data_IF_775923093933
#
_entry.id   IF_775923093933
#
_cell.length_a   1.000
_cell.length_b   1.000
_cell.length_c   1.000
_cell.angle_alpha   90.00
_cell.angle_beta   90.00
_cell.angle_gamma   90.00
#
_symmetry.space_group_name_H-M   'P 1'
#
loop_
_entity.id
_entity.type
_entity.pdbx_description
1 polymer ?
#
# COMPACT_ATOMS: atom_id res chain seq x y z
N UNK A 1 1.15 -18.17 -7.71
CA UNK A 1 1.76 -17.50 -6.70
C UNK A 1 2.58 -16.61 -8.25
N UNK A 2 2.58 -14.99 -7.91
CA UNK A 2 3.41 -14.34 -8.79
C UNK A 2 4.55 -13.44 -8.47
N UNK A 3 5.71 -12.76 -8.83
CA UNK A 3 6.65 -12.14 -8.41
C UNK A 3 6.08 -11.14 -8.96
N UNK A 4 5.76 -9.42 -8.07
CA UNK A 4 5.10 -8.19 -8.76
C UNK A 4 6.46 -7.30 -8.41
N UNK A 5 6.65 -6.60 -9.17
CA UNK A 5 7.71 -5.62 -8.63
C UNK A 5 7.58 -4.74 -7.89
N UNK A 6 8.22 -4.73 -6.58
CA UNK A 6 6.87 -3.72 -5.10
C UNK A 6 6.52 -2.61 -5.93
N UNK A 7 7.57 -1.40 -6.47
CA UNK A 7 6.82 -0.37 -6.82
C UNK A 7 5.50 -0.29 -7.75
N UNK A 8 5.62 -1.12 -8.57
CA UNK A 8 4.26 -1.41 -9.43
C UNK A 8 2.96 -1.16 -8.48
N UNK A 9 3.55 -2.62 -7.89
CA UNK A 9 2.15 -2.94 -6.84
C UNK A 9 1.95 -1.97 -5.86
N UNK A 10 2.96 -1.39 -5.12
CA UNK A 10 2.41 -0.14 -4.48
C UNK A 10 2.09 1.06 -4.80
N UNK A 11 2.23 1.48 -6.29
CA UNK A 11 1.53 2.50 -6.88
C UNK A 11 -0.09 2.08 -7.36
N UNK A 12 -0.25 1.35 -7.29
CA UNK A 12 -1.35 0.59 -7.90
C UNK A 12 -2.26 0.38 -6.46
N UNK A 13 -2.26 -0.10 -5.44
CA UNK A 13 -2.85 -0.11 -4.25
C UNK A 13 -2.50 1.43 -3.69
N UNK A 14 -1.72 1.93 -3.22
CA UNK A 14 -1.31 3.41 -3.02
C UNK A 14 -2.84 4.29 -3.83
N UNK A 15 -2.91 4.25 -5.22
CA UNK A 15 -3.62 5.16 -6.00
C UNK A 15 -4.99 4.81 -5.72
N UNK A 16 -5.43 3.24 -5.41
CA UNK A 16 -6.59 2.93 -5.05
C UNK A 16 -7.25 2.99 -3.42
N UNK A 17 -6.53 3.23 -2.60
CA UNK A 17 -6.45 3.52 -0.98
C UNK A 17 -6.92 5.44 -0.98
N UNK A 18 -5.95 6.03 -2.16
CA UNK A 18 -6.17 6.95 -1.94
C UNK A 18 -7.56 7.49 -2.43
N UNK A 19 -7.82 7.37 -3.51
CA UNK A 19 -9.18 7.31 -4.09
C UNK A 19 -10.59 6.63 -2.99
N UNK A 20 -10.25 6.12 -2.32
CA UNK A 20 -11.05 5.33 -1.47
C UNK A 20 -10.97 5.97 -0.15
N UNK A 21 -9.94 6.51 0.36
CA UNK A 21 -9.98 8.05 1.30
C UNK A 21 -10.42 8.91 1.45
N UNK A 22 -9.93 10.02 -0.61
CA UNK A 22 -10.86 11.07 -0.19
C UNK A 22 -12.06 10.93 -0.89
N UNK A 23 -12.91 9.57 -1.25
CA UNK A 23 -13.98 9.51 -1.50
C UNK A 23 -14.89 9.36 0.00
N UNK A 24 -14.05 8.62 0.81
CA UNK A 24 -14.35 8.43 2.09
C UNK A 24 -15.03 9.86 3.01
N UNK A 25 -13.98 11.09 2.92
CA UNK A 25 -13.55 12.34 3.36
C UNK A 25 -14.55 12.64 2.72
N UNK A 26 -15.05 13.34 1.63
CA UNK A 26 -16.31 13.54 1.17
C UNK A 26 -17.70 13.66 1.44
N UNK A 27 -17.89 11.93 1.20
CA UNK A 27 -18.79 11.47 2.65
C UNK A 27 -19.38 12.31 3.61
N UNK A 28 -18.37 12.12 4.23
CA UNK A 28 -17.90 12.19 5.77
C UNK A 28 -18.46 14.36 5.56
N UNK A 29 -17.88 15.14 4.52
CA UNK A 29 -18.35 16.55 4.55
C UNK A 29 -19.19 16.28 4.01
N UNK A 30 -19.93 16.05 3.43
CA UNK A 30 -21.48 15.92 2.44
C UNK A 30 -22.11 15.73 3.39
N UNK A 31 -22.06 15.01 4.43
CA UNK A 31 -23.38 14.51 5.58
C UNK A 31 -22.84 15.21 6.60
N UNK A 32 -21.76 16.06 7.25
CA UNK A 32 -22.04 16.75 8.24
C UNK A 32 -21.14 16.08 9.58
N UNK A 33 -21.41 14.57 9.35
CA UNK A 33 -20.22 13.82 10.33
C UNK A 33 -18.81 14.29 10.79
N UNK A 34 -18.21 13.96 11.77
CA UNK A 34 -17.42 14.72 12.36
C UNK A 34 -16.48 13.52 13.14
N UNK A 35 -15.06 13.35 13.10
CA UNK A 35 -14.68 12.18 13.65
C UNK A 35 -14.17 11.96 14.81
N UNK A 36 -14.77 10.90 15.90
CA UNK A 36 -14.39 11.08 16.84
C UNK A 36 -13.83 11.48 17.70
N UNK A 37 -12.94 11.50 17.72
CA UNK A 37 -11.62 12.72 18.05
C UNK A 37 -10.93 13.81 17.46
N UNK A 38 -12.18 14.18 16.58
CA UNK A 38 -11.75 15.90 15.64
C UNK A 38 -10.41 14.86 14.26
N UNK A 39 -10.75 16.07 13.19
CA UNK A 39 -9.74 15.43 12.31
C UNK A 39 -8.21 15.84 12.60
N UNK A 40 -7.49 16.64 13.22
CA UNK A 40 -6.55 16.86 13.97
C UNK A 40 -5.63 15.14 14.81
N UNK A 41 -6.52 14.65 15.35
CA UNK A 41 -6.46 13.25 15.70
C UNK A 41 -5.98 12.31 15.13
N UNK A 42 -7.13 12.48 13.41
CA UNK A 42 -7.25 11.36 12.88
C UNK A 42 -5.79 11.42 12.18
N UNK A 43 -5.86 12.64 11.71
CA UNK A 43 -4.41 12.85 10.84
C UNK A 43 -2.93 12.71 11.57
N UNK A 44 -3.16 12.92 12.49
CA UNK A 44 -1.92 12.61 13.34
C UNK A 44 -1.86 11.22 13.34
N UNK A 45 -2.63 10.37 13.68
CA UNK A 45 -2.53 8.78 13.92
C UNK A 45 -2.33 8.41 12.05
N UNK A 46 -3.20 8.67 11.12
CA UNK A 46 -2.78 8.11 9.97
C UNK A 46 -1.70 8.32 9.69
N UNK A 47 -0.90 9.79 9.83
CA UNK A 47 0.50 9.75 9.57
C UNK A 47 1.59 9.11 10.45
N UNK A 48 1.42 9.03 11.68
CA UNK A 48 2.26 7.77 12.36
C UNK A 48 1.86 6.46 11.74
N UNK A 49 0.93 6.16 11.57
CA UNK A 49 0.92 4.63 11.39
C UNK A 49 1.51 4.67 9.47
N UNK A 50 1.23 5.74 8.47
CA UNK A 50 2.04 5.59 6.77
C UNK A 50 3.72 6.05 7.15
N UNK A 51 3.95 6.58 8.10
CA UNK A 51 5.54 6.71 8.09
C UNK A 51 6.12 4.98 8.92
N UNK A 52 5.29 4.43 9.72
CA UNK A 52 5.97 3.48 10.25
C UNK A 52 5.94 2.02 9.31
N UNK A 53 4.78 2.00 8.58
CA UNK A 53 4.47 1.55 7.43
C UNK A 53 5.75 1.22 6.41
N UNK A 54 5.62 3.01 5.87
CA UNK A 54 7.20 2.82 5.41
C UNK A 54 8.41 2.70 5.76
N UNK A 55 8.66 3.00 6.95
CA UNK A 55 9.91 2.41 7.23
C UNK A 55 10.09 1.12 7.46
N UNK A 56 8.77 0.96 8.11
CA UNK A 56 8.85 -0.83 8.07
C UNK A 56 9.17 -1.41 6.62
N UNK A 57 8.85 -0.97 5.73
CA UNK A 57 9.04 -1.30 4.53
C UNK A 57 10.16 -1.29 4.02
N UNK A 58 11.30 -0.18 4.31
CA UNK A 58 12.31 0.22 3.94
C UNK A 58 13.44 -0.36 4.57
N UNK A 59 13.25 -1.11 5.58
CA UNK A 59 14.27 -1.68 6.46
C UNK A 59 14.27 -3.42 6.25
N UNK A 60 12.78 -3.25 5.47
CA UNK A 60 12.51 -4.97 5.39
C UNK A 60 13.04 -5.19 3.34
N UNK A 61 13.57 -4.12 2.73
CA UNK A 61 14.06 -3.84 1.78
C UNK A 61 15.40 -4.65 2.16
N UNK A 62 15.95 -3.40 2.85
CA UNK A 62 17.54 -3.25 3.17
C UNK A 62 17.76 -4.86 3.55
N UNK A 63 16.84 -5.24 4.49
CA UNK A 63 17.85 -7.08 4.85
C UNK A 63 18.00 -7.86 3.76
N UNK A 64 16.23 -7.49 3.13
CA UNK A 64 16.67 -8.63 2.02
C UNK A 64 17.95 -8.48 0.73
N UNK A 65 18.23 -7.59 0.55
CA UNK A 65 19.61 -6.82 -0.13
C UNK A 65 20.42 -8.18 0.07
N UNK A 66 21.08 -8.80 1.70
CA UNK A 66 21.68 -9.11 2.04
C UNK A 66 21.41 -10.82 1.39
N UNK A 67 20.21 -11.18 0.94
CA UNK A 67 20.21 -12.34 0.60
C UNK A 67 19.73 -12.31 -0.67
N UNK A 68 19.91 -10.90 -1.63
CA UNK A 68 19.84 -11.14 -2.82
C UNK A 68 20.52 -12.28 -3.87
N UNK A 69 19.16 -13.02 -4.64
CA UNK A 69 19.24 -14.19 -6.02
C UNK A 69 19.59 -13.54 -7.03
N UNK A 70 20.00 -14.50 -7.74
CA UNK A 70 20.97 -14.03 -9.33
C UNK A 70 18.89 -13.97 -9.69
N UNK A 71 18.59 -13.19 -10.86
CA UNK A 71 16.87 -12.81 -11.56
C UNK A 71 16.93 -14.04 -12.48
N UNK A 72 18.07 -14.41 -12.85
CA UNK A 72 17.94 -15.27 -14.00
C UNK A 72 16.70 -16.55 -14.02
N UNK A 73 15.95 -16.44 -15.70
CA UNK A 73 14.82 -17.54 -15.42
C UNK A 73 13.73 -17.17 -14.68
N UNK A 74 13.78 -16.38 -13.72
CA UNK A 74 12.86 -15.61 -12.64
C UNK A 74 11.40 -14.80 -13.29
N UNK A 75 10.31 -15.02 -13.66
CA UNK A 75 9.26 -14.88 -14.33
C UNK A 75 8.72 -13.60 -13.44
N UNK A 76 9.34 -12.27 -13.47
CA UNK A 76 8.52 -11.29 -12.96
C UNK A 76 7.05 -10.83 -13.77
N UNK A 77 6.07 -10.46 -13.28
CA UNK A 77 4.69 -9.80 -13.15
C UNK A 77 4.35 -8.59 -14.15
N UNK A 78 4.32 -8.33 -14.97
CA UNK A 78 3.58 -7.25 -15.88
C UNK A 78 3.15 -6.20 -14.90
N UNK A 79 3.30 -4.82 -15.41
CA UNK A 79 2.34 -3.52 -14.94
C UNK A 79 0.85 -3.79 -14.50
N UNK A 80 0.48 -4.63 -16.10
CA UNK A 80 -1.12 -5.15 -15.93
C UNK A 80 -1.33 -6.24 -14.92
N UNK A 81 -0.43 -7.00 -14.22
CA UNK A 81 -0.08 -7.95 -13.39
C UNK A 81 -0.50 -7.12 -12.17
N UNK A 82 0.36 -6.22 -11.95
CA UNK A 82 0.17 -5.33 -10.65
C UNK A 82 -0.75 -4.65 -10.17
N UNK A 83 -1.68 -4.11 -11.32
CA UNK A 83 -2.56 -3.43 -11.57
C UNK A 83 -3.74 -4.65 -10.85
N UNK A 84 -3.71 -5.64 -11.51
CA UNK A 84 -5.18 -6.68 -11.47
C UNK A 84 -5.05 -7.11 -9.93
N UNK A 85 -3.56 -7.16 -10.15
CA UNK A 85 -3.71 -8.00 -8.15
C UNK A 85 -3.50 -6.49 -7.23
N UNK A 86 -3.51 -5.45 -7.37
CA UNK A 86 -3.33 -4.23 -6.22
C UNK A 86 -5.42 -3.74 -6.43
N UNK A 87 -5.89 -4.26 -6.82
CA UNK A 87 -7.26 -4.13 -7.11
C UNK A 87 -7.82 -5.19 -5.63
N UNK A 88 -7.06 -6.08 -5.74
CA UNK A 88 -7.86 -7.29 -4.01
C UNK A 88 -7.81 -6.31 -2.90
N UNK A 89 -6.71 -6.18 -2.21
CA UNK A 89 -6.46 -4.96 -1.45
C UNK A 89 -7.29 -3.86 -0.84
N UNK A 90 -7.23 -3.60 -2.38
CA UNK A 90 -8.36 -1.96 -2.38
C UNK A 90 -9.86 -2.52 -2.05
N UNK A 91 -10.30 -3.44 -3.01
CA UNK A 91 -11.72 -4.22 -2.62
C UNK A 91 -11.83 -4.76 -1.67
N UNK A 92 -10.84 -5.42 -0.66
CA UNK A 92 -10.86 -5.74 0.99
C UNK A 92 -11.21 -4.48 1.56
N UNK A 93 -10.39 -3.32 1.54
CA UNK A 93 -10.62 -1.88 2.18
C UNK A 93 -12.25 -1.64 1.82
N UNK A 94 -12.68 -1.40 0.79
CA UNK A 94 -13.60 -0.88 0.45
C UNK A 94 -15.47 -1.70 1.28
N UNK A 95 -14.73 -2.96 1.08
CA UNK A 95 -15.85 -3.70 1.85
C UNK A 95 -16.08 -3.65 3.46
N UNK A 96 -14.58 -3.53 3.78
CA UNK A 96 -14.55 -3.32 5.07
C UNK A 96 -15.54 -2.21 5.68
N UNK A 97 -14.92 -0.77 4.85
CA UNK A 97 -15.26 0.75 4.85
C UNK A 97 -16.93 0.84 4.79
N UNK A 98 -17.46 -0.34 4.00
CA UNK A 98 -18.76 -0.17 3.84
C UNK A 98 -19.54 -1.22 5.24
N UNK A 99 -18.67 -2.08 5.41
CA UNK A 99 -19.36 -2.59 6.80
C UNK A 99 -19.44 -2.41 7.95
N UNK A 100 -18.26 -1.33 7.86
CA UNK A 100 -18.08 -0.26 9.15
C UNK A 100 -19.38 0.75 9.08
N UNK A 101 -19.65 1.05 8.02
CA UNK A 101 -20.60 1.97 7.56
C UNK A 101 -22.04 1.92 7.58
N UNK A 102 -22.73 0.36 8.11
CA UNK A 102 -23.61 -0.23 8.57
C UNK A 102 -23.78 -0.41 9.84
N UNK A 103 -22.82 -0.50 10.66
CA UNK A 103 -22.66 -0.22 12.05
C UNK A 103 -23.24 0.76 12.53
N UNK A 104 -24.42 0.76 13.22
CA UNK A 104 -24.69 1.91 13.71
C UNK A 104 -23.97 2.74 15.03
N UNK A 105 -23.72 3.40 15.12
CA UNK A 105 -22.50 4.41 16.14
C UNK A 105 -21.44 4.88 15.75
N UNK A 106 -20.73 3.32 14.61
CA UNK A 106 -19.54 3.70 14.14
C UNK A 106 -19.04 4.71 13.05
N UNK A 107 -20.11 5.35 12.52
CA UNK A 107 -19.96 6.56 11.76
C UNK A 107 -18.90 7.64 12.56
N UNK A 108 -18.18 7.90 13.47
CA UNK A 108 -17.18 8.48 13.91
C UNK A 108 -15.86 8.00 13.74
N UNK A 109 -15.96 7.17 13.90
CA UNK A 109 -14.81 6.23 13.60
C UNK A 109 -14.42 6.04 11.96
N UNK A 110 -15.07 6.49 10.86
CA UNK A 110 -15.37 6.81 9.19
C UNK A 110 -13.61 7.83 8.90
N UNK A 111 -14.09 8.86 9.61
CA UNK A 111 -12.68 9.92 10.17
C UNK A 111 -11.71 9.27 9.99
N UNK A 112 -11.27 8.24 11.06
CA UNK A 112 -9.79 7.65 11.37
C UNK A 112 -9.81 6.96 10.05
N UNK A 113 -10.45 6.29 9.78
CA UNK A 113 -10.17 4.81 8.65
C UNK A 113 -10.28 6.18 7.14
N UNK A 114 -10.79 7.44 7.09
CA UNK A 114 -10.96 7.99 5.65
C UNK A 114 -9.46 8.31 5.68
N UNK A 115 -8.60 8.90 6.72
CA UNK A 115 -7.36 9.56 7.07
C UNK A 115 -6.66 8.69 7.03
N UNK A 116 -6.96 7.33 7.58
CA UNK A 116 -5.88 6.30 7.36
C UNK A 116 -5.63 5.92 5.78
N UNK A 117 -6.19 5.50 5.25
CA UNK A 117 -6.30 5.40 3.58
C UNK A 117 -5.46 6.14 2.98
N UNK A 118 -6.36 7.30 3.03
CA UNK A 118 -5.60 8.46 2.11
C UNK A 118 -4.42 8.73 2.78
N UNK A 119 -3.42 8.69 3.50
CA UNK A 119 -2.30 9.12 3.86
C UNK A 119 -1.45 7.71 3.47
N UNK A 120 -1.86 6.66 3.91
CA UNK A 120 -1.05 5.33 3.36
C UNK A 120 -1.46 5.64 2.33
N UNK A 121 -2.48 5.59 1.25
CA UNK A 121 -2.29 5.42 -0.12
C UNK A 121 -1.55 6.91 -0.83
N UNK A 122 -1.78 8.06 -0.26
CA UNK A 122 -0.35 9.31 -0.31
C UNK A 122 1.29 9.02 -0.08
N UNK A 123 1.38 8.09 0.88
CA UNK A 123 2.76 7.67 1.20
C UNK A 123 3.28 6.57 -0.11
N UNK A 124 2.48 6.17 -0.49
CA UNK A 124 3.12 4.79 -1.32
C UNK A 124 3.74 5.27 -2.55
N UNK A 125 3.36 6.70 -3.15
CA UNK A 125 3.85 7.10 -4.21
C UNK A 125 5.08 7.75 -3.97
N UNK A 126 5.81 8.33 -2.82
CA UNK A 126 7.25 8.53 -2.42
C UNK A 126 8.17 7.05 -2.31
N UNK A 127 7.27 6.11 -1.46
CA UNK A 127 8.28 5.10 -1.53
C UNK A 127 8.06 4.13 -2.42
N UNK A 128 7.44 4.19 -3.47
CA UNK A 128 7.96 3.65 -4.96
C UNK A 128 8.64 4.31 -5.54
N UNK A 129 8.78 5.23 -5.31
CA UNK A 129 9.82 6.46 -6.18
C UNK A 129 11.10 6.20 -5.78
N UNK A 130 11.28 6.07 -4.16
CA UNK A 130 12.46 5.52 -3.75
C UNK A 130 12.83 3.90 -3.99
N UNK A 131 12.13 3.16 -3.85
CA UNK A 131 11.92 2.04 -4.60
C UNK A 131 13.10 1.98 -5.95
N UNK A 132 12.26 2.64 -6.68
CA UNK A 132 12.97 2.33 -8.04
C UNK A 132 14.35 3.01 -8.22
N UNK A 133 14.43 3.94 -7.70
CA UNK A 133 15.83 4.97 -7.02
C UNK A 133 16.64 3.62 -6.61
N UNK A 134 16.38 3.07 -5.20
CA UNK A 134 16.94 1.94 -4.65
C UNK A 134 17.37 1.04 -5.82
N UNK A 135 16.81 0.45 -6.80
CA UNK A 135 16.59 -0.60 -7.83
C UNK A 135 17.81 -0.28 -8.65
N UNK A 136 17.70 1.02 -9.26
CA UNK A 136 18.69 1.46 -10.20
C UNK A 136 20.32 1.83 -9.46
N UNK A 137 20.07 1.94 -8.36
CA UNK A 137 21.58 2.35 -7.86
C UNK A 137 22.03 0.83 -7.45
N UNK A 138 21.24 -0.21 -6.69
CA UNK A 138 22.68 -1.24 -6.27
C UNK A 138 22.20 -2.66 -7.19
N UNK A 139 21.64 -2.48 -8.64
CA UNK A 139 21.29 -3.07 -9.86
C UNK A 139 20.41 -4.31 -9.89
N UNK A 140 19.71 -4.12 -8.83
CA UNK A 140 18.39 -5.10 -8.49
C UNK A 140 17.21 -4.87 -8.63
N UNK A 141 16.04 -5.83 -8.80
CA UNK A 141 14.85 -5.37 -8.46
C UNK A 141 13.95 -6.15 -7.46
N UNK A 142 13.41 -5.67 -6.88
CA UNK A 142 12.74 -5.79 -5.56
C UNK A 142 11.29 -6.00 -6.01
N UNK A 143 10.98 -7.40 -5.41
CA UNK A 143 9.80 -7.81 -5.63
C UNK A 143 9.05 -8.59 -4.74
N UNK A 144 7.43 -8.43 -4.50
CA UNK A 144 6.88 -9.22 -3.53
C UNK A 144 6.15 -10.84 -4.19
N UNK A 145 6.07 -11.73 -3.55
CA UNK A 145 5.39 -12.67 -3.73
C UNK A 145 4.19 -12.66 -3.41
N UNK A 146 2.72 -12.40 -4.38
CA UNK A 146 1.61 -12.12 -3.96
C UNK A 146 1.05 -13.39 -4.31
N UNK A 147 -0.34 -13.47 -3.49
CA UNK A 147 -1.43 -14.90 -4.43
C UNK A 147 -2.68 -13.90 -5.88
N UNK A 148 -3.23 -14.20 -6.02
CA UNK A 148 -4.38 -14.08 -7.20
C UNK A 148 -5.07 -12.33 -6.31
N UNK A 149 -5.05 -12.56 -5.30
CA UNK A 149 -5.66 -11.41 -4.68
C UNK A 149 -4.90 -10.46 -4.45
N UNK A 150 -3.27 -10.12 -4.67
CA UNK A 150 -2.28 -9.66 -4.02
C UNK A 150 -2.08 -9.19 -2.98
N UNK A 151 -2.79 -10.35 -2.25
CA UNK A 151 -2.02 -10.48 -0.71
C UNK A 151 -0.56 -10.97 -0.59
N UNK A 152 0.35 -10.76 0.09
CA UNK A 152 1.39 -11.13 -0.02
C UNK A 152 1.81 -12.35 0.59
N UNK A 153 2.42 -13.41 0.24
CA UNK A 153 2.36 -14.61 0.29
C UNK A 153 3.48 -15.27 0.67
N UNK A 154 4.96 -14.41 1.36
CA UNK A 154 6.34 -14.60 2.16
C UNK A 154 6.99 -13.33 1.47
N UNK A 155 8.31 -13.28 2.07
CA UNK A 155 9.32 -12.41 2.24
C UNK A 155 9.29 -11.47 1.03
N UNK A 156 9.75 -10.27 0.97
CA UNK A 156 10.34 -9.69 0.42
C UNK A 156 11.77 -10.49 -0.90
N UNK A 157 12.22 -10.58 -2.20
CA UNK A 157 12.63 -10.92 -2.80
C UNK A 157 13.31 -9.81 -3.59
N UNK A 158 14.59 -9.81 -3.54
CA UNK A 158 15.79 -9.31 -4.16
C UNK A 158 15.94 -9.62 -5.18
N UNK A 159 16.48 -9.23 -5.91
CA UNK A 159 16.75 -10.09 -7.49
C UNK A 159 17.97 -9.23 -7.79
N UNK A 160 19.29 -9.78 -8.33
CA UNK A 160 20.26 -8.91 -8.89
C UNK A 160 19.91 -9.18 -10.32
N UNK A 161 20.21 -7.97 -11.25
CA UNK A 161 19.70 -8.13 -12.56
C UNK A 161 21.30 -8.57 -13.31
N UNK A 162 21.08 -9.50 -14.17
CA UNK A 162 22.11 -9.56 -14.76
C UNK A 162 23.34 -8.30 -15.34
N UNK A 163 24.00 -8.44 -15.55
CA UNK A 163 25.68 -7.72 -15.94
C UNK A 163 25.62 -7.34 -17.54
#
# INVERSE_FOLDING_TARGET
MALIPIALLQLAIGAGWLVLGLANVLVLVLTGAEPVYGWWFAVVVALGVALAVDLASVRQIRRSLEDATPAAGIPLGSPADAIGRGIGPVAIAAVMLLALALIPGAEGYQGLDACLFGMVGATYGPLALWVRRFEQMQGVVVANPVNRWGIRVGPVRVLRLPR
#
